data_IF_454866745587
#
_entry.id   IF_454866745587
#
_cell.length_a   1.000
_cell.length_b   1.000
_cell.length_c   1.000
_cell.angle_alpha   90.00
_cell.angle_beta   90.00
_cell.angle_gamma   90.00
#
_symmetry.space_group_name_H-M   'P 1'
#
loop_
_entity.id
_entity.type
_entity.pdbx_description
1 polymer ?
#
# COMPACT_ATOMS: atom_id res chain seq x y z
N UNK A 1 -33.86 -13.31 94.06
CA UNK A 1 -33.11 -12.01 93.64
C UNK A 1 -33.75 -11.57 92.17
N UNK A 2 -34.17 -10.34 91.73
CA UNK A 2 -34.59 -9.42 90.86
C UNK A 2 -33.30 -9.28 89.75
N UNK A 3 -33.69 -10.02 88.62
CA UNK A 3 -32.47 -9.87 87.72
C UNK A 3 -32.54 -8.20 86.88
N UNK A 4 -31.10 -8.18 86.21
CA UNK A 4 -31.40 -6.57 85.62
C UNK A 4 -32.16 -6.42 84.65
N UNK A 5 -32.49 -7.51 84.04
CA UNK A 5 -33.00 -7.92 82.60
C UNK A 5 -33.88 -9.15 82.48
N UNK A 6 -35.18 -8.84 82.84
CA UNK A 6 -36.14 -10.06 82.50
C UNK A 6 -36.38 -10.49 80.62
N UNK A 7 -36.38 -11.83 80.76
CA UNK A 7 -36.29 -12.03 79.15
C UNK A 7 -34.79 -12.62 78.83
N UNK A 8 -33.84 -13.73 79.87
CA UNK A 8 -33.06 -14.76 79.17
C UNK A 8 -33.70 -15.68 78.57
N UNK A 9 -33.53 -15.85 77.25
CA UNK A 9 -34.14 -17.13 76.42
C UNK A 9 -33.64 -18.37 77.24
N UNK A 10 -34.88 -18.42 77.69
CA UNK A 10 -34.55 -20.20 78.08
C UNK A 10 -35.59 -20.59 79.44
N UNK A 11 -35.97 -21.41 79.69
CA UNK A 11 -37.16 -22.49 80.13
C UNK A 11 -36.65 -21.87 81.71
N UNK A 12 -37.56 -21.37 81.93
CA UNK A 12 -37.84 -20.58 83.52
C UNK A 12 -37.12 -19.10 83.96
N UNK A 13 -37.01 -18.59 82.75
CA UNK A 13 -36.31 -17.03 82.78
C UNK A 13 -37.69 -16.06 83.82
N UNK A 14 -37.27 -14.87 84.44
CA UNK A 14 -38.21 -14.75 85.27
C UNK A 14 -39.02 -13.49 83.62
N UNK A 15 -40.31 -13.81 84.06
CA UNK A 15 -41.03 -12.57 83.25
C UNK A 15 -42.53 -11.92 84.83
N UNK A 16 -42.23 -10.95 84.29
CA UNK A 16 -43.02 -9.65 85.24
C UNK A 16 -44.08 -10.45 85.11
N UNK A 17 -44.72 -10.84 84.35
CA UNK A 17 -46.17 -11.03 83.67
C UNK A 17 -46.54 -12.27 84.53
N UNK A 18 -45.56 -13.25 85.65
CA UNK A 18 -45.86 -14.52 86.20
C UNK A 18 -46.10 -13.72 87.61
N UNK A 19 -46.00 -12.19 87.91
CA UNK A 19 -46.11 -11.55 89.08
C UNK A 19 -47.27 -10.31 88.90
N UNK A 20 -47.82 -10.79 87.77
CA UNK A 20 -49.68 -10.04 87.52
C UNK A 20 -50.79 -10.99 88.05
N UNK A 21 -51.06 -10.56 89.62
CA UNK A 21 -52.02 -11.06 89.69
C UNK A 21 -53.91 -10.34 89.42
N UNK A 22 -53.98 -9.43 88.57
CA UNK A 22 -55.00 -8.82 88.00
C UNK A 22 -55.07 -8.54 86.74
N UNK A 23 -56.48 -8.94 86.02
CA UNK A 23 -56.96 -8.16 85.00
C UNK A 23 -55.83 -7.40 84.16
N UNK A 24 -55.95 -6.42 84.92
CA UNK A 24 -54.75 -5.25 84.48
C UNK A 24 -54.30 -5.29 85.65
N UNK A 25 -52.57 -4.17 85.82
CA UNK A 25 -51.75 -3.89 86.65
C UNK A 25 -51.00 -2.81 86.54
N UNK A 26 -51.46 -1.62 87.21
CA UNK A 26 -50.30 -0.49 86.95
C UNK A 26 -49.09 -0.71 88.04
N UNK A 27 -47.95 0.31 87.06
CA UNK A 27 -46.48 0.49 87.85
C UNK A 27 -46.68 2.15 87.55
N UNK A 28 -46.44 3.16 88.74
CA UNK A 28 -46.48 4.67 88.17
C UNK A 28 -45.36 4.80 89.51
N UNK A 29 -44.31 5.80 88.46
CA UNK A 29 -42.75 5.96 89.05
C UNK A 29 -43.00 7.47 88.86
N UNK A 30 -43.22 8.43 89.78
CA UNK A 30 -43.06 10.14 89.41
C UNK A 30 -41.43 10.21 89.84
N UNK A 31 -40.48 10.85 89.22
CA UNK A 31 -39.06 11.19 89.45
C UNK A 31 -38.83 12.79 88.98
N UNK A 32 -37.60 13.22 89.14
CA UNK A 32 -37.31 14.31 88.71
C UNK A 32 -36.18 14.49 87.98
N UNK A 33 -36.23 14.87 86.81
CA UNK A 33 -34.14 15.26 86.34
C UNK A 33 -34.72 16.40 85.54
N UNK A 34 -33.19 17.25 85.39
CA UNK A 34 -33.09 18.76 84.67
C UNK A 34 -34.12 19.38 85.19
N UNK A 35 -34.37 19.58 86.39
CA UNK A 35 -35.34 20.87 87.14
C UNK A 35 -36.91 20.36 86.72
N UNK A 36 -37.35 19.91 85.78
CA UNK A 36 -38.53 19.09 85.58
C UNK A 36 -38.89 17.83 86.32
N UNK A 37 -40.52 17.34 86.72
CA UNK A 37 -40.96 16.30 86.90
C UNK A 37 -41.61 15.37 85.93
N UNK A 38 -41.62 14.22 85.76
CA UNK A 38 -41.62 13.36 84.93
C UNK A 38 -42.93 12.20 85.83
N UNK A 39 -43.82 11.69 84.84
CA UNK A 39 -44.34 10.25 85.04
C UNK A 39 -44.62 9.48 84.45
N UNK A 40 -43.43 8.25 85.01
CA UNK A 40 -43.79 6.90 84.05
C UNK A 40 -44.82 6.19 84.69
N UNK A 41 -45.53 5.80 83.51
CA UNK A 41 -46.63 4.86 83.88
C UNK A 41 -46.63 3.53 82.82
N UNK A 42 -46.68 2.56 83.77
CA UNK A 42 -47.02 0.77 82.64
C UNK A 42 -47.86 -0.04 83.40
N UNK A 43 -48.25 0.10 81.90
CA UNK A 43 -49.72 -0.75 82.52
C UNK A 43 -49.71 -1.80 81.49
N UNK A 44 -49.49 -3.24 82.76
CA UNK A 44 -49.87 -4.69 81.91
C UNK A 44 -51.07 -5.29 82.24
N UNK A 45 -51.38 -5.73 81.30
CA UNK A 45 -52.78 -6.54 81.08
C UNK A 45 -52.32 -8.08 80.78
N UNK A 46 -53.14 -8.88 81.38
CA UNK A 46 -52.91 -10.38 81.29
C UNK A 46 -54.31 -10.87 80.75
N UNK A 47 -55.31 -10.37 80.41
CA UNK A 47 -56.64 -11.17 80.34
C UNK A 47 -56.57 -11.17 78.85
N UNK A 48 -56.36 -12.42 78.67
CA UNK A 48 -56.13 -12.82 77.13
C UNK A 48 -54.90 -12.76 76.34
N UNK A 49 -54.14 -11.53 75.40
CA UNK A 49 -53.13 -11.25 74.87
C UNK A 49 -52.36 -10.56 75.91
N UNK A 50 -50.89 -11.43 76.61
CA UNK A 50 -50.28 -10.31 77.12
C UNK A 50 -50.06 -9.04 76.37
N UNK A 51 -50.03 -7.79 77.10
CA UNK A 51 -50.29 -6.67 76.22
C UNK A 51 -49.21 -5.74 77.63
N UNK A 52 -48.29 -4.70 77.42
CA UNK A 52 -47.62 -4.08 78.04
C UNK A 52 -47.51 -2.58 77.12
N UNK A 53 -48.12 -1.55 78.08
CA UNK A 53 -48.50 -0.33 77.81
C UNK A 53 -47.62 0.41 78.43
N UNK A 54 -46.37 1.54 78.05
CA UNK A 54 -45.95 2.57 78.57
C UNK A 54 -45.82 3.91 78.41
N UNK A 55 -46.06 5.05 79.23
CA UNK A 55 -46.68 6.15 79.10
C UNK A 55 -45.45 6.75 79.68
N UNK A 56 -44.98 8.01 78.85
CA UNK A 56 -44.16 8.91 79.99
C UNK A 56 -44.55 10.16 79.66
N UNK A 57 -44.40 11.02 81.14
CA UNK A 57 -45.78 12.86 81.27
C UNK A 57 -45.01 13.54 81.83
N UNK A 58 -44.33 14.78 81.40
CA UNK A 58 -44.01 15.73 82.08
C UNK A 58 -44.72 16.76 82.58
N UNK A 59 -45.05 17.17 84.10
CA UNK A 59 -45.24 17.63 84.70
C UNK A 59 -45.35 19.19 83.89
N UNK A 60 -46.67 19.85 83.54
CA UNK A 60 -46.14 21.21 82.62
C UNK A 60 -48.03 21.67 83.22
N UNK A 61 -47.77 23.41 83.38
CA UNK A 61 -49.17 24.13 84.20
C UNK A 61 -50.36 23.21 84.33
N UNK A 62 -51.06 22.66 83.54
CA UNK A 62 -52.46 22.49 84.74
C UNK A 62 -52.46 20.76 84.89
N UNK A 63 -51.36 20.07 84.57
CA UNK A 63 -51.07 18.86 85.16
C UNK A 63 -49.84 18.16 84.73
N UNK A 64 -49.85 16.68 84.13
CA UNK A 64 -48.97 15.86 83.53
C UNK A 64 -50.14 16.02 81.69
N UNK A 65 -48.67 16.31 81.34
CA UNK A 65 -48.38 16.19 79.38
C UNK A 65 -47.94 15.15 79.17
N UNK A 66 -48.34 14.30 78.10
CA UNK A 66 -47.38 13.52 77.51
C UNK A 66 -46.04 14.36 76.79
N UNK A 67 -45.21 13.28 77.02
CA UNK A 67 -44.00 13.80 76.64
C UNK A 67 -43.56 13.62 74.99
N UNK A 68 -43.15 14.79 74.68
CA UNK A 68 -42.73 15.29 73.01
C UNK A 68 -41.70 15.01 72.81
N UNK A 69 -40.82 14.22 72.04
CA UNK A 69 -39.55 14.01 71.75
C UNK A 69 -38.71 14.95 70.63
N UNK A 70 -37.85 14.95 70.33
CA UNK A 70 -37.10 16.31 69.09
C UNK A 70 -37.85 16.03 67.96
N UNK A 71 -38.13 14.64 67.36
CA UNK A 71 -38.34 14.40 66.29
C UNK A 71 -40.07 14.86 66.58
N UNK A 72 -40.69 14.77 66.94
CA UNK A 72 -41.64 15.11 67.48
C UNK A 72 -42.37 13.97 67.91
N UNK A 73 -42.03 12.98 67.79
CA UNK A 73 -42.85 11.97 68.80
C UNK A 73 -43.33 12.10 69.92
N UNK A 74 -44.86 11.89 70.42
CA UNK A 74 -45.64 11.95 71.19
C UNK A 74 -45.55 10.55 72.15
N UNK A 75 -44.83 10.61 73.13
CA UNK A 75 -45.77 9.10 74.13
C UNK A 75 -46.97 8.96 74.01
N UNK A 76 -47.23 7.78 73.39
CA UNK A 76 -48.08 7.15 72.77
C UNK A 76 -48.73 6.07 73.00
N UNK A 77 -48.07 5.43 74.44
CA UNK A 77 -48.54 4.20 75.24
C UNK A 77 -47.13 3.12 74.59
N UNK A 78 -47.17 2.96 73.61
CA UNK A 78 -46.18 1.95 73.11
C UNK A 78 -44.93 1.91 73.92
N UNK A 79 -44.30 0.93 73.76
CA UNK A 79 -42.63 0.32 75.04
C UNK A 79 -41.86 1.12 74.08
N UNK A 80 -41.81 1.12 72.36
CA UNK A 80 -40.25 1.33 71.99
C UNK A 80 -40.26 3.30 72.22
N UNK A 81 -41.23 3.90 72.21
CA UNK A 81 -41.49 5.37 71.84
C UNK A 81 -41.18 5.46 73.62
N UNK A 82 -41.77 5.13 74.72
CA UNK A 82 -41.48 5.50 75.99
C UNK A 82 -39.83 4.53 76.25
N UNK A 83 -39.46 3.80 75.72
CA UNK A 83 -37.88 3.57 76.19
C UNK A 83 -37.29 4.41 75.37
N UNK A 84 -37.47 5.00 73.75
CA UNK A 84 -36.53 6.30 73.79
C UNK A 84 -37.16 7.33 74.26
N UNK A 85 -38.06 7.63 74.77
CA UNK A 85 -38.27 8.57 75.45
C UNK A 85 -37.44 8.98 76.83
N UNK A 86 -37.27 7.63 78.00
CA UNK A 86 -36.30 7.53 78.57
C UNK A 86 -34.81 8.02 78.40
N UNK A 87 -34.45 7.54 77.29
CA UNK A 87 -33.21 7.40 76.92
C UNK A 87 -32.65 8.88 75.96
N UNK A 88 -33.93 9.49 76.00
CA UNK A 88 -33.18 11.50 75.33
C UNK A 88 -33.32 11.95 76.63
N UNK A 89 -34.07 11.69 77.58
CA UNK A 89 -33.90 12.51 78.77
C UNK A 89 -33.07 12.16 79.79
N UNK A 90 -33.33 10.77 80.07
CA UNK A 90 -31.41 10.48 81.29
C UNK A 90 -30.43 9.95 80.36
N UNK A 91 -30.33 8.57 79.77
CA UNK A 91 -29.35 8.17 79.13
C UNK A 91 -29.90 6.62 78.95
N UNK A 92 -29.20 6.18 77.92
CA UNK A 92 -28.99 4.90 77.34
C UNK A 92 -29.32 3.55 78.62
N UNK A 93 -30.62 2.56 78.96
CA UNK A 93 -30.74 2.23 79.58
C UNK A 93 -29.14 1.22 79.93
N UNK A 94 -28.05 1.10 79.05
CA UNK A 94 -26.77 0.18 79.77
C UNK A 94 -26.30 1.01 80.37
N UNK A 95 -26.18 2.44 80.68
CA UNK A 95 -25.28 3.52 80.84
C UNK A 95 -26.01 3.49 82.08
N UNK A 96 -27.59 3.99 82.29
CA UNK A 96 -28.25 3.99 83.18
C UNK A 96 -27.54 2.96 84.56
N UNK A 97 -27.91 1.43 83.77
CA UNK A 97 -27.54 0.35 85.13
C UNK A 97 -26.32 0.00 84.89
N UNK A 98 -25.21 1.03 84.31
CA UNK A 98 -23.77 1.18 84.77
C UNK A 98 -23.54 2.28 85.71
N UNK A 99 -24.12 3.30 85.51
CA UNK A 99 -23.52 4.75 86.08
C UNK A 99 -24.20 5.09 87.66
N UNK A 100 -25.51 5.02 87.14
CA UNK A 100 -26.56 5.26 88.22
C UNK A 100 -27.06 4.55 89.32
N UNK A 101 -27.59 3.36 88.55
CA UNK A 101 -27.83 2.17 89.55
C UNK A 101 -27.27 1.24 89.28
N UNK A 102 -26.79 -0.03 89.98
CA UNK A 102 -26.18 -1.45 89.54
C UNK A 102 -26.48 -2.39 90.81
N UNK A 103 -27.15 -3.06 89.96
CA UNK A 103 -27.70 -4.62 90.44
C UNK A 103 -26.49 -5.32 91.15
N UNK A 104 -26.86 -6.33 92.19
CA UNK A 104 -26.11 -7.10 92.78
C UNK A 104 -25.64 -7.88 91.47
N UNK A 105 -24.30 -8.36 91.47
CA UNK A 105 -23.49 -9.19 90.51
C UNK A 105 -23.69 -8.72 89.52
N UNK A 106 -23.46 -7.21 89.08
CA UNK A 106 -23.26 -6.77 87.66
C UNK A 106 -21.82 -6.92 87.41
N UNK A 107 -21.38 -7.11 86.38
CA UNK A 107 -19.92 -6.78 85.80
C UNK A 107 -19.30 -5.42 85.95
N UNK A 108 -17.99 -5.70 87.07
CA UNK A 108 -17.67 -4.56 87.54
C UNK A 108 -16.91 -3.71 86.37
N UNK A 109 -16.59 -2.44 86.06
CA UNK A 109 -15.98 -1.73 85.50
C UNK A 109 -14.88 -2.06 84.64
N UNK A 110 -14.17 -2.35 85.43
CA UNK A 110 -12.41 -3.55 84.88
C UNK A 110 -12.84 -4.55 84.02
N UNK A 111 -13.97 -5.20 84.05
CA UNK A 111 -14.30 -6.39 82.80
C UNK A 111 -14.79 -5.09 81.81
N UNK A 112 -14.57 -4.35 81.47
CA UNK A 112 -14.84 -3.63 80.23
C UNK A 112 -14.42 -3.50 79.28
N UNK A 113 -14.73 -3.97 77.66
CA UNK A 113 -13.12 -3.03 77.16
C UNK A 113 -13.36 -1.97 76.56
N UNK A 114 -12.31 -1.43 76.15
CA UNK A 114 -11.83 0.05 75.99
C UNK A 114 -13.13 0.94 74.85
N UNK A 115 -13.50 -0.04 74.03
CA UNK A 115 -14.52 0.84 73.62
C UNK A 115 -16.16 1.08 74.03
N UNK A 116 -16.47 -0.32 75.02
CA UNK A 116 -17.54 -0.27 75.98
C UNK A 116 -17.43 1.05 76.78
N UNK A 117 -16.27 1.47 77.27
CA UNK A 117 -16.20 2.33 78.24
C UNK A 117 -15.88 3.74 77.73
N UNK A 118 -15.46 3.66 76.40
CA UNK A 118 -15.29 4.76 75.57
C UNK A 118 -16.76 5.38 75.51
N UNK A 119 -17.79 4.62 74.83
CA UNK A 119 -19.57 4.94 74.53
C UNK A 119 -20.02 5.33 76.29
N UNK A 120 -19.43 4.79 76.94
CA UNK A 120 -20.03 4.58 78.29
C UNK A 120 -19.66 6.30 78.93
N UNK A 121 -18.31 6.74 78.77
CA UNK A 121 -18.11 8.28 78.60
C UNK A 121 -18.74 8.97 78.17
N UNK A 122 -18.79 8.57 76.91
CA UNK A 122 -19.50 9.47 75.68
C UNK A 122 -20.88 9.94 75.83
N UNK A 123 -21.60 8.72 76.03
CA UNK A 123 -22.70 8.72 76.91
C UNK A 123 -23.06 9.98 78.09
N UNK A 124 -22.04 9.52 79.02
CA UNK A 124 -22.43 10.32 80.80
C UNK A 124 -21.94 11.96 80.15
N UNK A 125 -21.35 11.69 79.31
CA UNK A 125 -21.08 13.38 78.96
C UNK A 125 -21.48 13.87 77.88
N UNK A 126 -22.17 13.43 77.10
CA UNK A 126 -22.94 14.36 76.15
C UNK A 126 -22.52 14.76 75.10
N UNK A 127 -21.65 13.64 74.54
CA UNK A 127 -21.04 13.24 73.52
C UNK A 127 -21.09 12.44 72.45
N UNK A 128 -22.70 12.86 71.99
CA UNK A 128 -23.09 11.74 71.24
C UNK A 128 -23.09 12.48 69.78
N UNK A 129 -23.20 14.14 69.79
CA UNK A 129 -22.80 15.21 68.66
C UNK A 129 -21.93 14.72 68.00
N UNK A 130 -20.79 14.55 69.24
CA UNK A 130 -19.06 14.71 68.37
C UNK A 130 -19.15 13.53 67.93
N UNK A 131 -19.65 12.42 68.61
CA UNK A 131 -19.31 11.11 67.68
C UNK A 131 -20.18 10.81 66.36
N UNK A 132 -21.28 10.93 66.69
CA UNK A 132 -22.51 11.57 65.07
C UNK A 132 -21.42 12.17 64.15
N UNK A 133 -20.64 13.15 64.84
CA UNK A 133 -19.65 14.10 63.43
C UNK A 133 -18.60 13.22 62.95
N UNK A 134 -18.03 12.67 63.95
CA UNK A 134 -16.76 11.80 63.46
C UNK A 134 -17.05 10.88 62.93
N UNK A 135 -18.52 9.61 62.53
CA UNK A 135 -18.82 9.40 61.96
C UNK A 135 -18.95 10.01 60.41
N UNK A 136 -19.45 10.50 60.25
CA UNK A 136 -20.07 11.40 58.78
C UNK A 136 -18.88 12.04 58.30
N UNK A 137 -17.69 12.28 59.37
CA UNK A 137 -16.15 13.07 58.70
C UNK A 137 -15.90 11.67 57.96
N UNK A 138 -15.35 10.50 58.80
CA UNK A 138 -15.19 9.45 58.46
C UNK A 138 -15.86 8.32 56.98
N UNK A 139 -17.02 8.73 56.61
CA UNK A 139 -17.67 8.70 55.26
C UNK A 139 -17.69 9.72 54.78
N UNK A 140 -17.58 10.71 54.95
CA UNK A 140 -16.91 11.91 54.02
C UNK A 140 -15.51 11.47 53.07
N UNK A 141 -14.52 10.73 53.65
CA UNK A 141 -13.08 10.35 53.52
C UNK A 141 -13.21 9.54 52.92
N UNK A 142 -14.20 7.98 53.67
CA UNK A 142 -14.50 6.85 52.32
C UNK A 142 -15.03 7.24 51.01
N UNK A 143 -15.80 8.48 50.92
CA UNK A 143 -16.07 8.91 49.77
C UNK A 143 -15.22 9.66 48.85
N UNK A 144 -14.15 9.96 49.29
CA UNK A 144 -13.39 11.15 48.88
C UNK A 144 -12.23 10.25 48.00
N UNK A 145 -11.61 9.18 49.15
CA UNK A 145 -10.86 7.75 48.58
C UNK A 145 -11.02 7.33 47.39
N UNK A 146 -13.01 6.63 47.47
CA UNK A 146 -13.49 6.23 46.66
C UNK A 146 -13.64 6.82 44.90
N UNK A 147 -13.95 8.22 45.11
CA UNK A 147 -13.53 9.23 43.93
C UNK A 147 -12.61 9.32 43.51
N UNK A 148 -11.26 9.79 44.07
CA UNK A 148 -9.94 9.90 43.96
C UNK A 148 -9.30 8.94 43.09
N UNK A 149 -10.04 7.66 43.35
CA UNK A 149 -9.64 6.39 42.23
C UNK A 149 -9.84 6.30 40.83
N UNK A 150 -10.98 6.56 41.25
CA UNK A 150 -12.16 7.25 39.96
C UNK A 150 -10.94 7.84 39.13
N UNK A 151 -10.77 9.27 39.63
CA UNK A 151 -10.30 10.51 39.02
C UNK A 151 -8.69 9.80 38.21
N UNK A 152 -7.93 8.84 38.94
CA UNK A 152 -7.03 8.56 38.88
C UNK A 152 -7.01 7.35 37.80
N UNK A 153 -7.53 6.34 37.91
CA UNK A 153 -7.81 5.77 36.81
C UNK A 153 -8.05 5.99 35.48
N UNK A 154 -9.37 7.61 35.35
CA UNK A 154 -9.39 7.99 34.22
C UNK A 154 -8.01 9.08 34.28
N UNK A 155 -7.51 9.29 34.38
CA UNK A 155 -6.25 9.85 34.23
C UNK A 155 -5.30 8.92 33.41
N UNK A 156 -5.07 7.79 34.00
CA UNK A 156 -3.80 6.98 33.62
C UNK A 156 -4.85 5.97 31.96
N UNK A 157 -5.59 6.16 31.76
CA UNK A 157 -6.82 5.76 30.62
C UNK A 157 -6.49 6.96 29.74
N UNK A 158 -6.78 8.22 30.02
CA UNK A 158 -6.66 9.12 29.15
C UNK A 158 -4.99 9.14 28.47
N UNK A 159 -3.93 8.84 29.41
CA UNK A 159 -2.66 8.95 28.78
C UNK A 159 -2.63 8.02 28.28
N UNK A 160 -3.05 6.56 28.28
CA UNK A 160 -2.79 5.49 27.71
C UNK A 160 -3.47 5.83 26.07
N UNK A 161 -4.91 6.86 26.11
CA UNK A 161 -4.97 6.79 24.71
C UNK A 161 -4.47 7.99 24.21
N UNK A 162 -4.03 8.62 24.77
CA UNK A 162 -3.26 10.20 23.89
C UNK A 162 -1.48 9.24 23.93
N UNK A 163 -1.57 8.45 24.45
CA UNK A 163 -0.13 8.10 24.10
C UNK A 163 -0.50 6.78 22.95
N UNK A 164 -1.76 6.15 22.56
CA UNK A 164 -1.91 5.73 21.64
C UNK A 164 -2.20 6.22 19.97
N UNK A 165 -2.87 7.94 20.53
CA UNK A 165 -2.64 8.65 19.64
C UNK A 165 -1.57 9.42 18.69
N UNK A 166 -0.70 9.53 19.74
CA UNK A 166 0.30 9.82 19.30
C UNK A 166 1.19 8.98 18.34
N UNK A 167 1.21 7.79 18.33
CA UNK A 167 2.17 6.79 17.92
C UNK A 167 1.34 6.77 16.96
N UNK A 168 -0.07 6.29 16.46
CA UNK A 168 -0.58 6.57 15.41
C UNK A 168 -0.75 7.66 14.47
N UNK A 169 -0.51 8.82 14.88
CA UNK A 169 0.02 10.22 14.15
C UNK A 169 1.29 9.90 13.50
N UNK A 170 2.21 9.37 14.36
CA UNK A 170 3.88 9.18 13.72
C UNK A 170 4.03 8.04 12.76
N UNK A 171 3.01 6.89 12.59
CA UNK A 171 2.46 6.03 11.50
C UNK A 171 2.07 6.91 10.47
N UNK A 172 0.74 7.10 10.63
CA UNK A 172 0.59 8.45 9.48
C UNK A 172 1.48 8.75 8.60
N UNK A 173 2.17 10.02 9.45
CA UNK A 173 3.28 10.77 9.10
C UNK A 173 4.40 9.74 8.57
N UNK A 174 4.78 8.83 9.01
CA UNK A 174 5.77 7.55 7.99
C UNK A 174 5.36 7.27 6.60
N UNK A 175 4.00 7.13 7.03
CA UNK A 175 2.94 6.57 5.59
C UNK A 175 3.22 7.75 4.76
N UNK A 176 2.84 8.83 4.88
CA UNK A 176 2.48 9.62 3.97
C UNK A 176 4.28 10.56 3.44
N UNK A 177 5.39 9.99 4.00
CA UNK A 177 6.89 10.38 3.52
C UNK A 177 6.88 9.27 2.86
N UNK A 178 6.58 8.31 3.46
CA UNK A 178 6.89 7.11 2.38
C UNK A 178 6.02 7.32 1.03
N UNK A 179 5.17 7.30 0.76
CA UNK A 179 4.30 7.29 0.04
C UNK A 179 4.80 8.82 -1.24
N UNK A 180 5.21 9.72 -0.70
CA UNK A 180 5.82 10.67 -1.28
C UNK A 180 7.42 10.48 -2.48
N UNK A 181 8.01 9.55 -1.24
CA UNK A 181 8.90 8.84 -1.82
C UNK A 181 9.19 8.15 -2.67
N UNK A 182 8.10 7.11 -2.83
CA UNK A 182 7.78 6.26 -3.55
C UNK A 182 6.96 6.79 -5.12
N UNK A 183 5.98 8.03 -4.93
CA UNK A 183 5.48 8.64 -6.09
C UNK A 183 6.43 9.94 -6.64
N UNK A 184 8.06 10.18 -5.49
CA UNK A 184 9.38 10.39 -7.24
C UNK A 184 9.56 9.52 -7.23
N UNK A 185 9.93 8.50 -6.40
CA UNK A 185 10.49 7.29 -7.31
C UNK A 185 10.21 6.71 -8.85
N UNK A 186 8.80 6.81 -8.70
CA UNK A 186 7.95 6.66 -9.67
C UNK A 186 7.97 7.12 -10.62
N UNK A 187 8.08 8.39 -10.45
CA UNK A 187 8.00 9.84 -11.71
C UNK A 187 9.53 9.57 -12.35
N UNK A 188 10.35 9.80 -11.42
CA UNK A 188 11.94 9.41 -11.97
C UNK A 188 12.02 7.63 -12.38
N UNK A 189 11.48 6.92 -12.46
CA UNK A 189 11.67 5.28 -13.09
C UNK A 189 10.59 5.82 -14.56
N UNK A 190 9.97 6.31 -14.61
CA UNK A 190 8.74 6.44 -15.72
C UNK A 190 9.41 7.44 -16.66
N UNK A 191 10.12 8.18 -15.85
CA UNK A 191 11.39 9.12 -17.43
C UNK A 191 12.38 8.59 -17.64
N UNK A 192 13.02 7.88 -17.20
CA UNK A 192 13.95 7.02 -17.24
C UNK A 192 13.74 6.17 -18.54
N UNK A 193 12.15 5.22 -18.34
CA UNK A 193 11.83 4.11 -19.16
C UNK A 193 11.60 5.41 -20.87
N UNK A 194 10.68 6.42 -20.56
CA UNK A 194 10.43 6.91 -21.69
C UNK A 194 11.77 7.83 -22.54
N UNK A 195 12.79 8.46 -21.69
CA UNK A 195 14.00 8.45 -22.20
C UNK A 195 15.04 7.31 -22.91
N UNK A 196 14.35 5.65 -22.17
CA UNK A 196 14.88 4.57 -23.17
C UNK A 196 14.36 4.14 -24.24
N UNK A 197 12.54 4.72 -24.11
CA UNK A 197 12.13 4.36 -25.85
C UNK A 197 12.21 5.27 -26.67
N UNK A 198 12.30 6.35 -26.38
CA UNK A 198 13.15 7.51 -27.58
C UNK A 198 14.20 7.06 -27.71
N UNK A 199 15.22 6.78 -26.78
CA UNK A 199 16.90 5.97 -27.80
C UNK A 199 16.62 4.89 -28.42
N UNK A 200 15.47 3.79 -27.70
CA UNK A 200 15.07 2.91 -29.02
C UNK A 200 14.47 3.12 -30.32
N UNK A 201 13.86 4.12 -30.42
CA UNK A 201 13.07 4.30 -31.46
C UNK A 201 14.18 5.24 -32.32
N UNK A 202 15.16 6.01 -31.95
CA UNK A 202 16.12 6.81 -32.97
C UNK A 202 17.49 5.79 -33.18
N UNK A 203 17.67 4.79 -32.50
CA UNK A 203 18.29 3.81 -32.82
C UNK A 203 17.35 2.58 -34.13
N UNK A 204 16.29 2.67 -33.84
CA UNK A 204 15.39 2.13 -34.89
C UNK A 204 15.87 2.07 -36.15
N UNK A 205 15.27 3.82 -35.84
CA UNK A 205 15.13 4.35 -37.02
C UNK A 205 16.45 4.24 -37.91
N UNK A 206 17.44 4.45 -37.15
CA UNK A 206 19.17 4.70 -37.65
C UNK A 206 19.26 3.43 -38.35
N UNK A 207 18.46 1.93 -37.76
CA UNK A 207 19.20 0.65 -38.32
C UNK A 207 18.35 0.63 -39.64
N UNK A 208 16.99 1.40 -39.41
CA UNK A 208 16.18 1.20 -40.68
C UNK A 208 16.92 1.90 -41.82
N UNK A 209 17.16 2.81 -41.80
CA UNK A 209 17.92 4.01 -42.64
C UNK A 209 19.40 3.84 -43.26
N UNK A 210 20.03 2.43 -42.19
CA UNK A 210 21.15 2.10 -42.59
C UNK A 210 21.33 0.96 -43.50
N UNK A 211 19.79 -0.31 -42.96
CA UNK A 211 19.58 -1.28 -43.93
C UNK A 211 18.90 -0.76 -45.37
N UNK A 212 18.10 0.32 -45.30
CA UNK A 212 17.94 0.74 -46.65
C UNK A 212 18.97 1.22 -47.53
N UNK A 213 20.09 1.57 -46.79
CA UNK A 213 21.36 2.17 -47.38
C UNK A 213 22.20 1.26 -48.23
N UNK A 214 22.32 0.47 -47.38
CA UNK A 214 22.85 -1.05 -47.30
C UNK A 214 22.13 -1.93 -48.43
N UNK A 215 21.06 -2.06 -48.84
CA UNK A 215 20.06 -2.75 -49.83
C UNK A 215 20.33 -1.91 -51.16
N UNK A 216 20.55 -0.40 -51.06
CA UNK A 216 20.41 0.54 -52.07
C UNK A 216 22.16 0.04 -52.69
N UNK A 217 23.07 0.23 -51.96
CA UNK A 217 24.79 -0.45 -52.32
C UNK A 217 24.52 -1.36 -52.60
N UNK A 218 24.08 -2.73 -52.45
CA UNK A 218 23.82 -4.10 -53.09
C UNK A 218 23.39 -3.96 -54.44
N UNK A 219 22.06 -3.12 -54.62
CA UNK A 219 21.99 -2.80 -55.88
C UNK A 219 22.45 -2.01 -56.94
N UNK A 220 23.18 -1.50 -56.31
CA UNK A 220 24.11 -0.78 -57.24
C UNK A 220 25.42 -1.32 -57.74
N UNK A 221 26.16 -2.20 -56.77
CA UNK A 221 26.99 -3.18 -57.03
C UNK A 221 26.36 -4.03 -58.22
N UNK A 222 25.39 -4.63 -57.78
CA UNK A 222 24.65 -5.65 -59.12
C UNK A 222 24.49 -5.24 -60.43
N UNK A 223 24.31 -4.08 -60.22
CA UNK A 223 23.73 -2.62 -61.88
C UNK A 223 25.29 -2.59 -62.10
N UNK A 224 26.43 -2.34 -61.33
CA UNK A 224 27.74 -2.39 -61.84
C UNK A 224 28.56 -3.32 -62.48
N UNK A 225 28.08 -4.71 -61.71
CA UNK A 225 28.46 -5.90 -62.07
C UNK A 225 28.00 -5.84 -63.40
N UNK A 226 26.57 -6.13 -63.69
CA UNK A 226 25.87 -6.01 -65.13
C UNK A 226 26.51 -5.25 -66.26
N UNK A 227 26.82 -4.04 -65.76
CA UNK A 227 27.27 -2.63 -66.83
C UNK A 227 28.39 -3.82 -67.09
N UNK A 228 29.57 -4.06 -65.83
CA UNK A 228 30.82 -4.50 -66.27
C UNK A 228 30.96 -5.87 -67.32
N UNK A 229 29.74 -7.14 -66.96
CA UNK A 229 29.60 -7.80 -67.73
C UNK A 229 29.11 -7.88 -69.17
N UNK A 230 28.41 -7.04 -69.36
CA UNK A 230 28.07 -6.30 -70.99
C UNK A 230 29.36 -5.32 -71.64
N UNK A 231 30.13 -4.97 -70.99
CA UNK A 231 31.31 -4.28 -71.75
C UNK A 231 32.32 -5.24 -71.88
N UNK A 232 32.09 -6.48 -70.75
CA UNK A 232 33.32 -7.41 -71.30
C UNK A 232 32.98 -8.31 -72.50
N UNK A 233 31.37 -8.14 -72.48
CA UNK A 233 30.76 -9.38 -73.44
C UNK A 233 30.99 -8.89 -74.91
N UNK A 234 30.76 -7.17 -75.07
CA UNK A 234 30.73 -6.31 -76.45
C UNK A 234 32.22 -6.38 -76.43
N UNK A 235 33.05 -6.14 -75.08
CA UNK A 235 34.51 -6.25 -75.56
C UNK A 235 35.12 -7.42 -76.42
N UNK A 236 34.34 -8.25 -75.99
CA UNK A 236 34.98 -9.64 -76.92
C UNK A 236 34.18 -9.90 -77.90
N UNK A 237 33.15 -9.20 -78.25
CA UNK A 237 32.42 -9.14 -79.93
C UNK A 237 33.34 -8.32 -80.34
N UNK A 238 34.30 -7.00 -80.20
CA UNK A 238 34.51 -6.16 -80.81
C UNK A 238 36.42 -7.00 -81.28
N UNK A 239 36.47 -7.95 -80.32
CA UNK A 239 38.04 -8.55 -80.41
C UNK A 239 38.01 -9.59 -81.41
N UNK A 240 36.56 -10.23 -81.39
CA UNK A 240 36.82 -11.47 -82.33
C UNK A 240 36.02 -10.67 -84.02
N UNK A 241 35.36 -9.91 -83.69
CA UNK A 241 34.66 -8.85 -84.97
C UNK A 241 36.53 -8.45 -85.91
N UNK A 242 37.08 -7.86 -85.05
CA UNK A 242 38.79 -6.92 -85.85
C UNK A 242 39.36 -7.80 -86.32
N UNK A 243 39.54 -9.07 -86.09
CA UNK A 243 40.55 -9.77 -86.98
C UNK A 243 39.90 -10.90 -87.71
N UNK A 244 38.23 -10.92 -87.90
CA UNK A 244 37.48 -11.29 -89.06
C UNK A 244 37.52 -9.87 -90.08
N UNK A 245 36.86 -9.03 -89.80
CA UNK A 245 37.16 -7.62 -90.94
C UNK A 245 38.58 -7.51 -91.25
N UNK A 246 39.71 -7.64 -90.85
CA UNK A 246 41.33 -7.02 -90.87
C UNK A 246 41.78 -8.64 -91.98
N UNK A 247 41.36 -9.85 -91.87
CA UNK A 247 41.44 -10.55 -92.82
C UNK A 247 40.54 -10.80 -94.14
N UNK A 248 39.15 -10.11 -94.11
CA UNK A 248 38.39 -10.17 -95.02
C UNK A 248 39.16 -8.91 -95.75
N UNK A 249 39.70 -7.48 -95.32
CA UNK A 249 40.19 -7.00 -95.90
C UNK A 249 41.45 -7.16 -96.79
N UNK A 250 42.52 -7.72 -96.26
CA UNK A 250 43.46 -8.83 -96.30
C UNK A 250 43.59 -9.44 -97.72
N UNK A 251 41.98 -10.44 -97.45
CA UNK A 251 41.51 -11.03 -98.84
C UNK A 251 41.43 -10.32 -100.50
N UNK A 252 40.65 -9.09 -100.04
CA UNK A 252 40.04 -7.79 -100.90
C UNK A 252 41.85 -7.64 -101.31
N UNK A 253 42.54 -6.80 -100.46
CA UNK A 253 43.70 -6.59 -101.11
C UNK A 253 44.37 -7.46 -102.18
N UNK A 254 44.65 -8.75 -101.41
CA UNK A 254 45.21 -9.82 -102.86
C UNK A 254 44.52 -9.94 -103.92
N UNK A 255 42.90 -10.07 -104.06
CA UNK A 255 42.70 -10.25 -104.82
C UNK A 255 42.73 -8.63 -106.09
N UNK A 256 42.80 -7.55 -105.37
CA UNK A 256 42.95 -6.25 -106.00
C UNK A 256 44.42 -6.64 -106.98
N UNK A 257 45.51 -6.74 -106.29
CA UNK A 257 46.80 -7.13 -106.52
C UNK A 257 47.08 -8.33 -107.57
N UNK A 258 45.92 -9.26 -107.71
CA UNK A 258 46.10 -10.82 -108.53
C UNK A 258 45.39 -9.90 -109.48
N UNK A 259 43.86 -9.40 -109.87
CA UNK A 259 43.93 -8.33 -110.86
C UNK A 259 44.67 -7.46 -111.67
N UNK A 260 45.53 -6.90 -110.80
CA UNK A 260 46.94 -5.69 -111.33
C UNK A 260 47.66 -6.69 -111.77
N UNK A 261 48.08 -8.18 -112.11
CA UNK A 261 49.47 -8.87 -112.13
C UNK A 261 48.59 -9.07 -113.55
N UNK A 262 46.91 -9.79 -113.30
CA UNK A 262 46.91 -10.50 -114.76
C UNK A 262 46.65 -9.14 -115.88
N UNK A 263 46.07 -8.24 -115.60
CA UNK A 263 46.41 -7.12 -116.60
C UNK A 263 47.35 -6.46 -117.14
N UNK A 264 48.41 -6.66 -116.25
CA UNK A 264 49.87 -6.60 -116.75
C UNK A 264 50.25 -7.62 -117.79
N UNK A 265 49.46 -8.96 -117.40
CA UNK A 265 50.55 -9.78 -118.34
C UNK A 265 49.35 -9.70 -119.61
N UNK A 266 48.43 -9.31 -119.31
CA UNK A 266 47.62 -9.71 -120.81
C UNK A 266 47.97 -8.14 -121.56
N UNK A 267 48.12 -7.30 -120.84
CA UNK A 267 48.97 -5.53 -121.79
C UNK A 267 50.03 -6.18 -122.33
N UNK A 268 51.28 -6.86 -121.39
CA UNK A 268 52.54 -7.29 -122.16
C UNK A 268 52.69 -8.12 -123.57
N UNK A 269 51.45 -8.99 -123.14
CA UNK A 269 51.05 -10.23 -124.08
C UNK A 269 50.96 -9.26 -125.44
N UNK A 270 49.75 -8.77 -125.51
CA UNK A 270 49.23 -7.70 -126.03
C UNK A 270 50.46 -6.97 -126.93
N UNK A 271 51.09 -6.63 -126.46
CA UNK A 271 52.33 -5.61 -126.88
C UNK A 271 53.39 -6.24 -128.02
N UNK A 272 53.58 -7.80 -127.61
CA UNK A 272 54.19 -8.79 -128.28
C UNK A 272 54.19 -9.42 -129.51
N UNK A 273 52.37 -9.41 -129.67
CA UNK A 273 51.35 -9.72 -130.59
C UNK A 273 51.61 -8.72 -131.64
N UNK A 274 51.33 -7.68 -131.53
CA UNK A 274 51.74 -6.07 -131.85
C UNK A 274 52.96 -6.31 -132.63
N UNK A 275 54.16 -6.20 -132.11
CA UNK A 275 55.32 -6.51 -132.86
C UNK A 275 55.84 -7.42 -133.70
N UNK A 276 55.17 -8.76 -133.48
CA UNK A 276 55.11 -9.90 -134.30
C UNK A 276 54.56 -9.71 -135.72
N UNK A 277 53.18 -8.92 -135.57
CA UNK A 277 52.22 -8.85 -136.68
C UNK A 277 53.08 -7.59 -137.25
N UNK A 278 53.49 -6.82 -136.86
CA UNK A 278 54.69 -5.69 -137.35
C UNK A 278 55.59 -5.97 -138.12
N UNK A 279 56.24 -6.94 -137.86
CA UNK A 279 57.51 -7.83 -138.49
C UNK A 279 57.38 -8.71 -139.40
N UNK A 280 55.88 -9.03 -140.10
CA UNK A 280 55.16 -9.88 -141.05
C UNK A 280 55.26 -9.01 -142.09
N UNK A 281 54.40 -7.89 -141.68
CA UNK A 281 53.64 -6.55 -142.74
C UNK A 281 55.01 -5.97 -143.60
N UNK A 282 56.34 -6.25 -142.73
CA UNK A 282 57.67 -5.57 -143.34
C UNK A 282 57.90 -6.46 -144.59
N UNK A 283 57.76 -7.53 -145.08
CA UNK A 283 58.30 -8.72 -145.46
C UNK A 283 57.78 -8.75 -146.78
N UNK A 284 56.20 -8.41 -146.90
CA UNK A 284 55.60 -8.27 -147.96
C UNK A 284 55.64 -7.73 -149.37
N UNK A 285 56.56 -6.62 -149.09
CA UNK A 285 57.49 -5.83 -150.22
C UNK A 285 58.45 -6.65 -150.96
N UNK A 286 59.21 -7.64 -150.19
CA UNK A 286 60.17 -7.89 -150.39
C UNK A 286 59.80 -9.60 -151.28
N UNK A 287 58.40 -9.84 -151.14
CA UNK A 287 57.97 -11.14 -151.46
C UNK A 287 57.42 -10.95 -152.56
N UNK A 288 56.63 -9.69 -153.22
CA UNK A 288 55.91 -9.12 -154.27
C UNK A 288 57.12 -8.72 -155.19
N UNK A 289 58.39 -8.10 -155.22
CA UNK A 289 59.47 -8.20 -155.63
C UNK A 289 60.44 -9.26 -156.23
N UNK A 290 60.08 -10.35 -155.59
CA UNK A 290 60.72 -11.70 -155.81
C UNK A 290 60.36 -12.29 -156.87
N UNK A 291 58.55 -12.09 -156.52
CA UNK A 291 57.89 -12.89 -157.71
C UNK A 291 57.94 -12.17 -158.86
N UNK A 292 57.87 -11.33 -159.25
CA UNK A 292 57.86 -10.04 -160.82
C UNK A 292 59.04 -10.61 -161.53
N UNK A 293 60.22 -10.67 -160.87
CA UNK A 293 61.99 -10.63 -161.47
C UNK A 293 61.48 -12.66 -162.02
N UNK A 294 60.57 -13.55 -161.86
CA UNK A 294 60.91 -15.00 -162.10
C UNK A 294 60.75 -15.20 -163.60
N UNK A 295 59.69 -14.38 -164.34
CA UNK A 295 59.31 -14.56 -165.57
C UNK A 295 60.72 -14.07 -166.29
N UNK A 296 61.89 -13.12 -165.78
CA UNK A 296 62.93 -12.84 -166.65
C UNK A 296 63.93 -13.52 -166.44
N UNK A 297 64.38 -14.21 -165.17
CA UNK A 297 65.54 -15.04 -165.06
C UNK A 297 65.15 -16.09 -165.96
N UNK A 298 64.04 -16.94 -166.06
CA UNK A 298 63.65 -17.91 -166.57
C UNK A 298 64.35 -18.39 -168.40
N UNK A 299 63.17 -16.79 -169.18
CA UNK A 299 63.99 -16.73 -170.29
C UNK A 299 65.26 -16.27 -170.59
N UNK A 300 66.46 -15.66 -169.09
CA UNK A 300 67.91 -15.72 -169.23
C UNK A 300 68.12 -16.95 -169.74
N UNK A 301 68.06 -18.01 -168.78
CA UNK A 301 68.42 -19.67 -168.60
C UNK A 301 68.06 -20.19 -170.36
N UNK A 302 67.75 -19.65 -170.33
CA UNK A 302 66.83 -20.79 -171.95
C UNK A 302 67.88 -20.00 -173.13
N UNK A 303 67.81 -18.88 -172.83
CA UNK A 303 68.75 -17.80 -173.87
C UNK A 303 70.29 -18.44 -173.87
N UNK A 304 70.68 -19.00 -172.68
CA UNK A 304 72.35 -19.26 -172.48
C UNK A 304 72.50 -20.87 -173.30
N UNK A 305 71.35 -21.71 -172.73
CA UNK A 305 71.81 -23.14 -173.68
C UNK A 305 71.26 -23.21 -174.69
N UNK A 306 71.07 -22.44 -175.52
CA UNK A 306 70.95 -21.75 -177.24
C UNK A 306 72.00 -21.58 -177.60
N UNK A 307 72.98 -21.23 -177.59
CA UNK A 307 74.41 -20.29 -178.16
C UNK A 307 75.82 -21.26 -178.11
N UNK A 308 76.31 -22.11 -177.08
CA UNK A 308 77.19 -22.67 -177.08
C UNK A 308 77.41 -24.14 -177.79
N UNK A 309 76.89 -24.42 -179.30
CA UNK A 309 77.65 -25.51 -179.96
C UNK A 309 78.23 -24.75 -181.12
N UNK A 310 79.38 -24.34 -181.00
CA UNK A 310 80.51 -24.29 -182.04
C UNK A 310 81.69 -22.93 -181.62
N UNK A 311 82.17 -23.40 -181.24
CA UNK A 311 84.04 -23.18 -181.27
C UNK A 311 84.37 -24.42 -180.30
#
# INVERSE_FOLDING_TARGET
MMPSRAGADGLGAFSYYDHVFLPESTKELVWRHGGKRYKSQLVLRVNGKKKTEAFLFEHGGPGWAPVVLRDGTVSDGKVETYEKAVAEILCPADTFFTSVFSAQGKRPLSAFKNAEIKTLLADLLGLEQVRQQGALAADVVKQLKAGLAVVRQGLARAQEDAAGTRRSLAELDGASQALLAATAQRTSTAARLDAGRQKLATVTAEHTGAAETEARRRALADEARRAKEEHDAAAQRLSQELPRLQQRETSLQQRIAERCRAYGRRRAQLVKDIAALTAVARLRESVERAAARRDFAQRVVARCQAHDGLA
#
